data_IF_780724412120
#
_entry.id   IF_780724412120
#
_cell.length_a   1.000
_cell.length_b   1.000
_cell.length_c   1.000
_cell.angle_alpha   90.00
_cell.angle_beta   90.00
_cell.angle_gamma   90.00
#
_symmetry.space_group_name_H-M   'P 1'
#
loop_
_entity.id
_entity.type
_entity.pdbx_description
1 polymer ?
#
# COMPACT_ATOMS: atom_id res chain seq x y z
N UNK A 1 -14.17 -13.16 39.20
CA UNK A 1 -14.75 -14.77 39.90
C UNK A 1 -14.57 -15.85 38.66
N UNK A 2 -14.11 -16.97 39.14
CA UNK A 2 -13.60 -17.91 39.07
C UNK A 2 -15.21 -18.96 38.73
N UNK A 3 -15.40 -19.06 37.68
CA UNK A 3 -16.40 -20.23 36.84
C UNK A 3 -15.94 -21.46 37.74
N UNK A 4 -15.90 -21.70 38.60
CA UNK A 4 -15.43 -23.02 39.09
C UNK A 4 -16.59 -23.95 38.31
N UNK A 5 -16.78 -24.67 37.19
CA UNK A 5 -16.93 -25.77 36.55
C UNK A 5 -16.90 -26.95 37.19
N UNK A 6 -17.19 -27.62 38.33
CA UNK A 6 -16.80 -29.21 39.13
C UNK A 6 -17.82 -30.01 37.74
N UNK A 7 -16.09 -30.33 36.91
CA UNK A 7 -16.60 -31.69 36.34
C UNK A 7 -16.90 -32.79 37.26
N UNK A 8 -17.29 -33.74 37.11
CA UNK A 8 -17.70 -34.94 38.32
C UNK A 8 -16.66 -35.71 37.74
N UNK A 9 -15.42 -35.61 37.28
CA UNK A 9 -14.82 -36.74 37.02
C UNK A 9 -13.63 -36.99 35.74
N UNK A 10 -13.38 -35.52 35.71
CA UNK A 10 -12.62 -35.44 34.53
C UNK A 10 -11.34 -34.17 34.73
N UNK A 11 -10.15 -34.68 34.25
CA UNK A 11 -8.98 -33.53 34.19
C UNK A 11 -9.09 -32.34 34.42
N UNK A 12 -8.70 -31.22 34.99
CA UNK A 12 -9.05 -29.65 34.69
C UNK A 12 -9.45 -29.29 33.31
N UNK A 13 -10.21 -29.76 32.04
CA UNK A 13 -10.10 -28.85 31.31
C UNK A 13 -9.59 -26.98 31.44
N UNK A 14 -8.58 -27.17 31.05
CA UNK A 14 -7.91 -25.37 31.49
C UNK A 14 -8.83 -24.53 30.25
N UNK A 15 -10.04 -23.78 30.43
CA UNK A 15 -10.50 -23.20 29.40
C UNK A 15 -9.95 -22.19 30.19
N UNK A 16 -9.01 -21.52 28.53
CA UNK A 16 -8.54 -20.54 28.52
C UNK A 16 -9.50 -19.30 28.85
N UNK A 17 -9.07 -18.66 29.52
CA UNK A 17 -9.91 -17.11 29.84
C UNK A 17 -10.23 -16.40 28.37
N UNK A 18 -11.30 -15.78 28.52
CA UNK A 18 -11.44 -15.05 26.83
C UNK A 18 -10.78 -14.04 26.99
N UNK A 19 -10.36 -13.36 27.91
CA UNK A 19 -9.36 -11.91 27.68
C UNK A 19 -8.25 -12.42 27.76
N UNK A 20 -7.22 -13.74 28.06
CA UNK A 20 -6.57 -13.95 28.09
C UNK A 20 -5.68 -14.07 26.20
N UNK A 21 -6.60 -14.33 25.59
CA UNK A 21 -6.98 -14.89 24.51
C UNK A 21 -6.89 -13.69 23.79
N UNK A 22 -7.57 -12.71 23.49
CA UNK A 22 -8.50 -11.52 23.00
C UNK A 22 -6.77 -10.56 23.59
N UNK A 23 -6.41 -10.55 24.87
CA UNK A 23 -5.00 -9.56 25.04
C UNK A 23 -3.87 -10.36 23.85
N UNK A 24 -3.39 -11.93 24.28
CA UNK A 24 -3.07 -12.13 23.40
C UNK A 24 -2.41 -11.59 21.71
N UNK A 25 -3.90 -11.56 21.02
CA UNK A 25 -4.19 -11.48 19.89
C UNK A 25 -3.95 -10.14 19.52
N UNK A 26 -4.65 -8.81 20.70
CA UNK A 26 -4.41 -8.18 20.01
C UNK A 26 -2.67 -7.41 20.60
N UNK A 27 -1.53 -7.73 21.17
CA UNK A 27 -0.82 -7.66 21.75
C UNK A 27 0.50 -8.03 20.07
N UNK A 28 -0.20 -9.16 19.43
CA UNK A 28 0.55 -9.73 18.42
C UNK A 28 0.14 -8.40 17.12
N UNK A 29 -1.42 -8.19 16.79
CA UNK A 29 -1.81 -7.23 15.99
C UNK A 29 -0.83 -5.94 16.04
N UNK A 30 -1.03 -5.56 17.66
CA UNK A 30 0.02 -4.33 17.68
C UNK A 30 1.70 -4.60 17.28
N UNK A 31 2.25 -5.18 17.47
CA UNK A 31 3.42 -5.66 17.29
C UNK A 31 3.46 -5.99 15.60
N UNK A 32 2.61 -6.11 14.80
CA UNK A 32 2.73 -6.06 13.78
C UNK A 32 2.75 -4.90 13.05
N UNK A 33 1.38 -4.17 13.39
CA UNK A 33 1.44 -2.94 13.02
C UNK A 33 2.65 -1.89 13.56
N UNK A 34 3.19 -2.02 14.34
CA UNK A 34 4.36 -1.48 14.50
C UNK A 34 5.30 -1.50 13.89
N UNK A 35 5.57 -2.98 13.58
CA UNK A 35 6.72 -3.50 12.52
C UNK A 35 6.68 -3.08 10.99
N UNK A 36 5.15 -3.30 10.66
CA UNK A 36 4.98 -2.11 9.25
C UNK A 36 5.38 -0.74 9.57
N UNK A 37 4.95 -0.13 10.39
CA UNK A 37 4.76 1.32 10.75
C UNK A 37 6.52 1.62 10.43
N UNK A 38 7.57 0.54 10.96
CA UNK A 38 8.95 0.78 11.63
C UNK A 38 9.86 0.56 9.79
N UNK A 39 9.11 0.16 8.92
CA UNK A 39 9.17 -0.09 7.22
C UNK A 39 9.81 -1.87 7.57
N UNK A 40 10.12 -2.54 8.69
CA UNK A 40 10.32 -3.86 8.74
C UNK A 40 9.57 -4.69 7.57
N UNK A 41 8.46 -4.56 7.33
CA UNK A 41 7.43 -4.93 6.73
C UNK A 41 6.93 -4.08 5.51
N UNK A 42 7.33 -3.96 4.15
CA UNK A 42 6.83 -3.19 3.59
C UNK A 42 5.17 -3.52 3.06
N UNK A 43 4.80 -3.46 3.10
CA UNK A 43 3.33 -3.09 2.51
C UNK A 43 3.19 -3.22 1.44
N UNK A 44 4.22 -3.88 0.64
CA UNK A 44 4.95 -3.82 -1.23
C UNK A 44 3.67 -4.50 -1.97
N UNK A 45 2.43 -4.28 -1.01
CA UNK A 45 1.69 -4.73 -1.80
C UNK A 45 0.11 -3.81 -2.04
N UNK A 46 0.63 -2.19 -2.74
CA UNK A 46 0.30 -1.71 -3.22
C UNK A 46 -1.27 -0.81 -3.17
N UNK A 47 -1.76 -1.56 -1.42
CA UNK A 47 -2.95 -0.73 -1.30
C UNK A 47 -2.59 0.20 0.22
N UNK A 48 -1.53 0.55 0.95
CA UNK A 48 -1.87 0.88 1.48
C UNK A 48 -0.46 1.75 1.57
N UNK A 49 -0.88 3.42 1.04
CA UNK A 49 -0.19 4.46 0.87
C UNK A 49 0.80 4.41 2.85
N UNK A 50 2.06 4.32 2.47
CA UNK A 50 2.65 4.78 3.81
C UNK A 50 2.77 6.17 4.12
N UNK A 51 2.27 6.91 3.31
CA UNK A 51 2.20 8.61 3.16
C UNK A 51 0.89 9.04 3.90
N UNK A 52 -0.25 7.85 3.79
CA UNK A 52 -1.56 8.14 4.24
C UNK A 52 -1.00 8.49 5.98
N UNK A 53 -1.60 10.60 6.01
CA UNK A 53 -1.31 10.23 7.50
C UNK A 53 -2.42 10.62 7.68
N UNK A 54 -2.50 10.73 8.94
CA UNK A 54 -3.85 11.35 10.16
C UNK A 54 -3.16 11.87 10.78
N UNK A 55 -3.60 13.45 11.41
CA UNK A 55 -2.75 14.69 12.35
C UNK A 55 -1.41 14.27 12.34
N UNK A 56 -0.41 13.95 11.34
CA UNK A 56 0.79 14.05 10.76
C UNK A 56 1.29 12.42 10.88
N UNK A 57 0.66 11.51 11.27
CA UNK A 57 1.09 10.02 12.08
C UNK A 57 0.71 9.06 10.79
N UNK A 58 1.39 8.14 10.57
CA UNK A 58 0.90 7.19 9.07
C UNK A 58 -0.34 6.14 9.76
N UNK A 59 -0.43 6.16 8.70
CA UNK A 59 -2.29 5.01 9.22
C UNK A 59 -1.54 3.67 10.26
N UNK A 60 0.01 3.40 9.38
CA UNK A 60 0.40 2.19 10.19
C UNK A 60 0.50 2.41 11.93
N UNK A 61 1.06 3.65 12.04
CA UNK A 61 1.30 4.19 13.18
C UNK A 61 -0.12 4.34 14.39
N UNK A 62 -1.52 4.83 13.68
CA UNK A 62 -2.37 5.10 14.26
C UNK A 62 -2.88 3.15 14.36
N UNK A 63 -2.67 1.97 13.81
CA UNK A 63 -3.14 0.89 13.75
C UNK A 63 -2.14 -0.15 14.87
N UNK A 64 -0.92 0.76 15.15
CA UNK A 64 -0.09 0.15 16.35
C UNK A 64 -0.57 0.68 17.77
N UNK A 65 -1.31 1.95 17.86
CA UNK A 65 -1.63 2.98 18.75
C UNK A 65 -2.75 2.39 18.72
N UNK A 66 -3.70 1.73 18.28
CA UNK A 66 -5.22 1.01 17.84
C UNK A 66 -5.43 -0.19 19.36
N UNK A 67 -4.35 -1.15 18.50
CA UNK A 67 -4.17 -2.41 18.90
C UNK A 67 -3.76 -2.48 20.00
N UNK A 68 -2.78 -1.33 20.42
CA UNK A 68 -2.22 -1.20 21.92
C UNK A 68 -3.45 -0.49 22.93
N UNK A 69 -4.60 -0.09 22.28
CA UNK A 69 -5.00 0.42 22.89
C UNK A 69 -6.67 -0.85 23.24
N UNK A 70 -6.94 -1.64 22.39
CA UNK A 70 -7.76 -2.58 23.00
C UNK A 70 -6.74 -4.08 23.47
N UNK A 71 -5.51 -4.32 23.49
CA UNK A 71 -4.95 -5.01 24.25
C UNK A 71 -5.16 -4.53 25.98
N UNK A 72 -4.67 -3.20 25.81
CA UNK A 72 -4.95 -2.79 27.31
C UNK A 72 -6.46 -2.50 28.06
N UNK A 73 -7.25 -2.63 27.08
CA UNK A 73 -8.86 -2.81 27.46
C UNK A 73 -9.07 -4.19 27.56
N UNK A 74 -8.06 -5.10 27.04
CA UNK A 74 -8.39 -6.57 27.16
C UNK A 74 -7.88 -6.88 28.68
N UNK A 75 -6.77 -6.26 29.19
CA UNK A 75 -5.65 -5.83 30.37
C UNK A 75 -6.79 -6.00 31.71
N UNK A 76 -7.05 -4.80 30.90
CA UNK A 76 -8.41 -3.64 32.21
C UNK A 76 -9.85 -4.54 32.44
N UNK A 77 -9.67 -5.61 31.92
CA UNK A 77 -11.13 -5.98 31.64
C UNK A 77 -12.22 -5.02 31.59
N UNK A 78 -11.52 -4.01 30.32
CA UNK A 78 -12.76 -3.36 29.96
C UNK A 78 -13.85 -3.27 28.94
N UNK A 79 -14.08 -4.68 28.92
CA UNK A 79 -14.72 -5.21 28.10
C UNK A 79 -16.65 -4.12 27.64
N UNK A 80 -16.69 -3.67 28.65
CA UNK A 80 -17.97 -2.66 28.31
C UNK A 80 -17.09 -1.32 27.10
N UNK A 81 -15.88 -1.51 26.72
CA UNK A 81 -15.97 -0.24 25.59
C UNK A 81 -15.49 -1.32 24.77
N UNK A 82 -14.40 -1.98 24.99
CA UNK A 82 -13.89 -2.74 23.93
C UNK A 82 -14.64 -2.86 22.10
N UNK A 83 -16.14 -3.14 22.80
CA UNK A 83 -17.03 -3.34 21.35
C UNK A 83 -17.03 -1.76 20.85
N UNK A 84 -16.96 -0.93 21.23
CA UNK A 84 -17.20 0.50 20.80
C UNK A 84 -15.99 0.63 19.92
N UNK A 85 -14.87 -0.05 20.79
CA UNK A 85 -13.54 0.41 20.25
C UNK A 85 -12.90 -0.21 18.67
N UNK A 86 -13.30 -1.55 18.96
CA UNK A 86 -12.95 -2.76 17.86
C UNK A 86 -14.34 -2.23 16.75
N UNK A 87 -15.55 -1.89 16.77
CA UNK A 87 -16.03 -1.17 16.05
C UNK A 87 -15.92 -0.31 15.42
N UNK A 88 -15.38 0.57 15.86
CA UNK A 88 -14.23 1.97 14.71
C UNK A 88 -13.41 1.49 14.43
N UNK A 89 -12.43 0.14 14.55
CA UNK A 89 -11.28 -0.57 13.87
C UNK A 89 -11.65 -0.83 12.76
N UNK A 90 -13.07 -1.49 12.96
CA UNK A 90 -13.76 -2.17 11.66
C UNK A 90 -14.03 -1.21 10.45
N UNK A 91 -14.75 -0.12 11.28
CA UNK A 91 -15.04 1.05 10.09
C UNK A 91 -14.08 1.48 9.04
N UNK A 92 -13.16 1.65 10.45
CA UNK A 92 -11.70 2.38 9.22
C UNK A 92 -11.05 1.12 8.14
N UNK A 93 -11.33 0.22 8.73
CA UNK A 93 -10.20 -0.79 7.69
C UNK A 93 -11.60 -0.84 6.36
N UNK A 94 -12.82 -1.36 7.05
CA UNK A 94 -13.88 -1.19 5.81
C UNK A 94 -13.83 0.24 4.89
N UNK A 95 -14.00 1.77 5.75
CA UNK A 95 -13.55 2.56 4.78
C UNK A 95 -12.29 3.02 3.61
N UNK A 96 -11.00 2.36 4.33
CA UNK A 96 -10.21 2.11 3.28
C UNK A 96 -10.25 1.14 2.24
N UNK A 97 -10.91 0.02 2.45
CA UNK A 97 -11.38 -0.70 1.22
C UNK A 97 -12.30 -0.45 0.18
N UNK A 98 -13.35 0.26 0.74
CA UNK A 98 -13.93 1.45 -0.08
C UNK A 98 -13.34 2.48 -1.04
N UNK A 99 -12.06 2.92 -0.23
CA UNK A 99 -11.31 4.07 -0.94
C UNK A 99 -10.23 3.35 -1.80
N UNK A 100 -9.39 2.26 -1.60
CA UNK A 100 -8.98 1.88 -2.48
C UNK A 100 -8.92 0.17 -3.02
N UNK A 101 -9.27 0.14 -4.25
CA UNK A 101 -9.91 -0.82 -4.88
C UNK A 101 -8.89 -2.07 -5.23
N UNK A 102 -7.33 -1.96 -4.77
CA UNK A 102 -6.64 -2.72 -4.59
C UNK A 102 -6.16 -2.78 -2.95
N UNK A 103 -6.71 -3.99 -2.53
CA UNK A 103 -6.46 -4.80 -1.59
C UNK A 103 -5.69 -5.30 -0.74
N UNK A 104 -4.91 -3.94 0.15
CA UNK A 104 -3.80 -4.99 1.02
C UNK A 104 -3.98 -5.83 1.44
N UNK A 105 -3.67 -6.94 2.00
CA UNK A 105 -3.99 -8.52 2.35
C UNK A 105 -3.95 -8.16 3.76
N UNK A 106 -2.63 -7.80 4.25
CA UNK A 106 -2.61 -7.31 5.68
C UNK A 106 -3.71 -6.74 6.39
N UNK A 107 -4.38 -5.29 5.67
CA UNK A 107 -5.45 -5.00 5.86
C UNK A 107 -6.37 -6.17 6.34
N UNK A 108 -6.95 -6.74 4.97
CA UNK A 108 -7.89 -7.84 5.71
C UNK A 108 -7.92 -8.72 6.96
N UNK A 109 -6.59 -9.10 6.75
CA UNK A 109 -6.10 -9.71 8.26
C UNK A 109 -6.62 -9.06 9.70
N UNK A 110 -6.01 -8.10 9.65
CA UNK A 110 -6.34 -6.99 10.93
C UNK A 110 -7.78 -6.58 10.59
N UNK A 111 -8.45 -6.56 9.79
CA UNK A 111 -9.79 -6.55 9.64
C UNK A 111 -10.55 -7.65 10.42
N UNK A 112 -10.57 -9.02 9.96
CA UNK A 112 -10.74 -10.00 10.17
C UNK A 112 -10.82 -10.29 11.17
N UNK A 113 -9.28 -10.17 12.12
CA UNK A 113 -8.96 -10.25 13.66
C UNK A 113 -9.71 -9.15 14.44
N UNK A 114 -9.72 -7.76 13.84
CA UNK A 114 -11.05 -7.41 14.48
C UNK A 114 -12.03 -7.69 14.65
N UNK A 115 -12.96 -8.12 13.63
CA UNK A 115 -14.12 -8.74 13.78
C UNK A 115 -14.16 -9.98 14.60
N UNK A 116 -13.11 -11.09 14.89
CA UNK A 116 -12.62 -12.25 15.64
C UNK A 116 -12.69 -11.60 16.87
N UNK A 117 -11.99 -10.57 17.08
CA UNK A 117 -12.02 -10.39 18.80
C UNK A 117 -13.36 -9.40 19.33
N UNK A 118 -14.47 -9.10 18.28
CA UNK A 118 -15.25 -8.60 18.66
C UNK A 118 -16.05 -9.50 19.08
N UNK A 119 -16.60 -10.54 17.59
CA UNK A 119 -17.11 -11.29 18.19
C UNK A 119 -16.92 -12.20 19.70
N UNK A 120 -15.82 -12.34 19.76
CA UNK A 120 -14.98 -13.41 21.40
C UNK A 120 -15.85 -12.47 22.40
N UNK A 121 -15.77 -11.24 22.62
CA UNK A 121 -16.15 -9.60 23.28
C UNK A 121 -17.31 -10.73 23.44
N UNK A 122 -18.32 -10.76 22.36
CA UNK A 122 -19.58 -10.39 22.89
C UNK A 122 -20.13 -11.84 22.82
N UNK A 123 -19.69 -12.66 22.83
CA UNK A 123 -19.56 -14.06 23.42
C UNK A 123 -19.32 -14.18 24.44
N UNK A 124 -18.28 -13.51 25.18
CA UNK A 124 -18.15 -13.60 26.72
C UNK A 124 -19.04 -12.40 27.28
N UNK A 125 -19.58 -12.02 26.69
CA UNK A 125 -20.89 -10.98 27.38
C UNK A 125 -22.49 -11.56 27.59
N UNK A 126 -22.56 -12.17 28.64
CA UNK A 126 -24.35 -12.20 28.99
C UNK A 126 -24.82 -10.88 28.64
N UNK A 127 -26.20 -11.40 27.74
CA UNK A 127 -26.79 -10.35 26.74
C UNK A 127 -26.12 -9.35 26.54
N UNK A 128 -25.03 -9.23 25.72
CA UNK A 128 -24.53 -7.29 25.67
C UNK A 128 -25.62 -6.44 24.66
N UNK A 129 -26.11 -7.03 24.13
CA UNK A 129 -27.64 -6.47 23.68
C UNK A 129 -28.37 -5.87 24.32
N UNK A 130 -29.05 -6.36 25.58
CA UNK A 130 -30.25 -6.07 26.21
C UNK A 130 -29.22 -4.54 26.77
N UNK A 131 -28.05 -4.51 27.06
CA UNK A 131 -27.62 -3.07 28.05
C UNK A 131 -27.36 -1.76 26.67
N UNK A 132 -27.07 -2.25 26.20
CA UNK A 132 -27.30 -0.95 25.12
C UNK A 132 -28.21 -0.15 24.63
N UNK A 133 -29.37 -1.38 24.57
CA UNK A 133 -30.72 -0.47 24.54
C UNK A 133 -31.19 -0.25 25.47
N UNK A 134 -30.91 -0.02 26.66
CA UNK A 134 -31.40 -0.31 27.95
C UNK A 134 -30.97 1.45 28.75
N UNK A 135 -29.61 1.94 27.89
CA UNK A 135 -29.37 2.98 28.65
C UNK A 135 -29.02 4.35 27.27
N UNK A 136 -30.08 5.67 27.16
CA UNK A 136 -29.75 6.28 26.10
C UNK A 136 -28.66 7.07 26.01
N UNK A 137 -28.00 7.22 27.27
CA UNK A 137 -26.61 8.18 27.04
C UNK A 137 -25.25 7.44 26.77
N UNK A 138 -25.73 5.87 26.85
CA UNK A 138 -24.75 4.63 25.94
C UNK A 138 -24.76 5.01 24.23
N UNK A 139 -25.99 4.75 23.69
CA UNK A 139 -26.40 4.97 22.31
C UNK A 139 -25.84 6.59 21.86
N UNK A 140 -26.03 7.51 22.80
CA UNK A 140 -25.25 8.83 22.26
C UNK A 140 -23.40 8.21 22.22
N UNK A 141 -23.01 7.97 23.30
CA UNK A 141 -21.35 7.88 22.98
C UNK A 141 -20.86 7.16 21.68
N UNK A 142 -21.41 6.49 21.49
CA UNK A 142 -21.33 5.06 20.29
C UNK A 142 -21.96 6.03 19.18
N UNK A 143 -22.63 6.94 18.84
CA UNK A 143 -23.09 7.44 17.78
C UNK A 143 -22.03 9.08 17.45
N UNK A 144 -21.40 9.28 18.65
CA UNK A 144 -20.57 9.99 18.76
C UNK A 144 -18.66 9.69 18.60
N UNK A 145 -19.05 8.11 18.58
CA UNK A 145 -17.44 7.55 18.65
C UNK A 145 -17.75 7.52 16.86
N UNK A 146 -18.73 6.83 16.16
CA UNK A 146 -19.24 6.29 15.03
C UNK A 146 -18.76 7.91 14.06
N UNK A 147 -19.67 9.20 14.68
CA UNK A 147 -19.77 10.21 14.17
C UNK A 147 -18.00 11.02 14.05
N UNK A 148 -17.71 11.01 14.81
CA UNK A 148 -15.72 11.27 14.96
C UNK A 148 -14.99 10.31 13.84
N UNK A 149 -15.37 9.09 13.89
CA UNK A 149 -14.67 8.26 13.23
C UNK A 149 -14.99 8.55 11.35
N UNK A 150 -16.18 9.29 11.26
CA UNK A 150 -16.78 9.37 9.91
C UNK A 150 -16.34 10.52 9.32
N UNK A 151 -15.87 11.61 10.69
CA UNK A 151 -15.68 13.08 9.90
C UNK A 151 -14.03 13.04 9.82
N UNK A 152 -13.27 11.83 10.59
CA UNK A 152 -11.95 11.93 10.15
C UNK A 152 -11.80 10.78 8.98
N UNK A 153 -12.79 10.04 8.62
CA UNK A 153 -12.76 9.90 6.90
C UNK A 153 -12.91 10.52 5.73
N UNK A 154 -13.81 11.59 6.11
CA UNK A 154 -14.06 12.74 5.19
C UNK A 154 -13.31 13.84 5.06
N UNK A 155 -12.68 14.22 6.61
CA UNK A 155 -11.48 15.33 6.09
C UNK A 155 -10.43 14.97 5.44
N UNK A 156 -10.10 12.99 5.43
CA UNK A 156 -9.30 12.36 4.45
C UNK A 156 -9.25 12.54 3.37
N UNK A 157 -11.05 12.36 2.90
CA UNK A 157 -11.23 12.47 1.79
C UNK A 157 -11.08 13.78 1.20
N UNK A 158 -11.76 14.99 2.02
CA UNK A 158 -11.54 16.25 1.48
C UNK A 158 -9.75 17.10 1.10
N UNK A 159 -8.99 16.17 2.21
CA UNK A 159 -7.50 16.68 2.05
C UNK A 159 -7.00 15.72 0.48
N UNK A 160 -7.15 14.51 0.43
CA UNK A 160 -7.31 14.08 -0.77
C UNK A 160 -7.85 14.62 -2.12
N UNK A 161 -8.81 14.72 -2.25
CA UNK A 161 -9.37 15.59 -3.37
C UNK A 161 -8.92 17.25 -3.19
N UNK A 162 -8.56 17.83 -2.42
CA UNK A 162 -7.76 19.15 -2.30
C UNK A 162 -5.93 19.05 -2.83
N UNK A 163 -5.49 17.86 -2.58
CA UNK A 163 -4.22 17.91 -2.78
C UNK A 163 -3.71 17.50 -4.02
N UNK A 164 -5.15 16.99 -4.40
CA UNK A 164 -4.55 16.59 -6.27
C UNK A 164 -4.35 15.10 -6.52
N UNK A 165 -4.30 14.72 -5.61
CA UNK A 165 -3.66 13.21 -4.59
C UNK A 165 -4.56 12.09 -5.78
N UNK A 166 -4.70 11.81 -6.38
CA UNK A 166 -5.34 10.58 -7.06
C UNK A 166 -4.56 9.42 -6.89
N UNK A 167 -4.88 8.32 -6.35
CA UNK A 167 -4.18 7.04 -6.86
C UNK A 167 -4.10 6.62 -8.03
N UNK A 168 -3.42 6.50 -8.45
CA UNK A 168 -2.79 6.38 -10.41
C UNK A 168 -3.93 5.93 -11.02
N UNK A 169 -4.72 7.34 -10.93
CA UNK A 169 -5.42 7.28 -12.24
C UNK A 169 -4.46 8.27 -13.25
N UNK A 170 -4.51 7.54 -14.30
CA UNK A 170 -3.30 8.16 -15.05
C UNK A 170 -3.41 9.82 -14.93
N UNK A 171 -2.28 9.94 -14.89
CA UNK A 171 -2.14 12.03 -14.54
C UNK A 171 -3.07 12.40 -16.05
N UNK A 172 -3.90 12.75 -16.33
CA UNK A 172 -4.87 12.86 -17.66
C UNK A 172 -3.15 13.76 -18.70
N UNK A 173 -2.55 13.02 -19.10
CA UNK A 173 -1.81 13.84 -20.58
C UNK A 173 -1.70 15.11 -20.34
N UNK A 174 -1.67 15.90 -19.52
CA UNK A 174 -1.76 17.46 -19.43
C UNK A 174 -1.60 18.44 -20.50
N UNK A 175 -0.38 17.98 -21.37
CA UNK A 175 0.18 17.93 -22.64
C UNK A 175 0.08 16.68 -23.13
N UNK A 176 -0.48 16.05 -23.48
CA UNK A 176 -0.56 15.39 -24.81
C UNK A 176 -1.38 15.78 -25.67
N UNK A 177 -0.32 16.88 -26.42
CA UNK A 177 -0.67 17.53 -27.66
C UNK A 177 -1.68 17.21 -28.47
N UNK A 178 -2.54 17.90 -28.62
CA UNK A 178 -4.04 17.06 -29.22
C UNK A 178 -3.39 16.76 -30.54
N UNK A 179 -2.63 15.77 -31.26
CA UNK A 179 -1.98 15.24 -32.29
C UNK A 179 -2.26 14.24 -32.38
N UNK A 180 -2.23 13.59 -31.46
CA UNK A 180 -2.23 11.84 -31.64
C UNK A 180 -3.40 11.02 -31.64
N UNK A 181 -4.27 10.99 -32.28
CA UNK A 181 -5.35 10.33 -32.54
C UNK A 181 -6.15 10.10 -34.17
N UNK A 182 -4.89 10.72 -35.00
CA UNK A 182 -5.19 10.35 -36.29
C UNK A 182 -4.78 8.43 -36.76
N UNK A 183 -6.15 7.88 -36.63
CA UNK A 183 -6.14 6.55 -36.74
C UNK A 183 -5.23 5.58 -37.84
N UNK A 184 -4.66 6.74 -38.36
CA UNK A 184 -3.65 5.88 -39.73
C UNK A 184 -2.24 6.07 -39.18
N UNK A 185 -1.93 6.40 -38.30
CA UNK A 185 -0.61 5.92 -37.71
C UNK A 185 -0.34 4.66 -37.42
N UNK A 186 -0.13 4.33 -38.43
CA UNK A 186 0.04 2.55 -38.61
C UNK A 186 1.19 1.82 -36.76
N UNK A 187 0.61 1.05 -36.41
CA UNK A 187 1.52 0.47 -35.22
C UNK A 187 3.01 0.35 -35.05
N UNK A 188 3.40 0.94 -34.30
CA UNK A 188 4.93 1.10 -34.36
C UNK A 188 5.54 -0.61 -34.10
N UNK A 189 6.60 -0.85 -35.06
CA UNK A 189 7.18 -1.71 -34.57
C UNK A 189 7.35 -2.12 -33.20
N UNK A 190 7.52 -3.08 -33.23
CA UNK A 190 7.66 -3.71 -31.86
C UNK A 190 8.99 -3.05 -30.73
N UNK A 191 9.39 -2.85 -32.21
CA UNK A 191 10.91 -2.74 -31.06
C UNK A 191 11.47 -1.09 -31.02
N UNK A 192 10.61 -0.01 -31.44
CA UNK A 192 9.99 1.22 -31.29
C UNK A 192 9.50 1.42 -29.68
N UNK A 193 9.82 1.98 -29.04
CA UNK A 193 8.65 2.37 -27.68
C UNK A 193 8.64 3.91 -28.07
N UNK A 194 7.52 4.47 -27.59
CA UNK A 194 7.07 5.83 -27.99
C UNK A 194 7.73 6.79 -26.64
N UNK A 195 8.31 7.67 -26.26
CA UNK A 195 8.95 8.28 -25.19
C UNK A 195 9.22 9.85 -25.81
N UNK A 196 8.64 10.79 -24.51
CA UNK A 196 8.83 11.95 -24.65
C UNK A 196 10.14 12.47 -24.07
N UNK A 197 11.23 13.29 -24.71
CA UNK A 197 12.26 14.19 -23.71
C UNK A 197 11.93 15.08 -22.84
N UNK A 198 13.01 15.44 -21.75
CA UNK A 198 12.26 16.54 -20.89
C UNK A 198 11.84 17.62 -21.61
N UNK A 199 12.48 17.95 -22.40
CA UNK A 199 12.29 19.36 -23.66
C UNK A 199 10.46 19.29 -23.98
N UNK A 200 9.87 18.29 -23.95
CA UNK A 200 8.22 17.76 -24.04
C UNK A 200 8.74 16.96 -25.78
N UNK A 201 10.03 16.87 -26.41
CA UNK A 201 9.96 16.52 -27.58
C UNK A 201 9.66 15.19 -27.86
N UNK A 202 8.83 14.60 -28.42
CA UNK A 202 8.44 13.20 -28.53
C UNK A 202 9.69 12.73 -29.43
N UNK A 203 10.04 11.52 -29.10
CA UNK A 203 10.86 10.71 -29.97
C UNK A 203 10.59 8.95 -29.54
N UNK A 204 11.32 8.26 -30.40
CA UNK A 204 11.18 6.39 -30.58
C UNK A 204 12.74 5.89 -30.00
N UNK A 205 12.74 5.25 -28.76
CA UNK A 205 14.00 4.41 -28.85
C UNK A 205 14.05 3.08 -29.64
N UNK A 206 15.11 2.98 -29.92
CA UNK A 206 15.16 1.49 -30.12
C UNK A 206 15.31 0.52 -28.95
N UNK A 207 14.34 -0.81 -28.89
CA UNK A 207 14.78 -1.47 -28.02
C UNK A 207 15.61 -3.05 -28.24
N UNK A 208 15.60 -2.91 -29.58
CA UNK A 208 16.92 -3.79 -30.23
C UNK A 208 18.16 -3.30 -30.21
N UNK A 209 18.37 -2.59 -30.01
CA UNK A 209 19.76 -1.70 -29.82
C UNK A 209 20.16 -1.98 -27.88
N UNK A 210 19.31 -1.31 -27.27
CA UNK A 210 19.16 -1.45 -25.96
C UNK A 210 18.38 -1.98 -24.76
N UNK A 211 17.87 -2.22 -23.71
CA UNK A 211 16.70 -2.57 -23.07
C UNK A 211 16.42 -1.26 -22.65
N UNK A 212 15.44 -1.27 -22.01
CA UNK A 212 14.85 0.50 -21.24
C UNK A 212 14.21 0.03 -19.73
N UNK A 213 14.50 0.63 -18.94
CA UNK A 213 14.32 0.19 -17.41
C UNK A 213 13.45 1.55 -17.08
N UNK A 214 12.22 1.17 -16.89
CA UNK A 214 11.14 2.30 -16.74
C UNK A 214 11.11 2.01 -14.97
N UNK A 215 11.29 3.16 -14.90
CA UNK A 215 10.81 3.83 -13.35
C UNK A 215 10.10 4.83 -12.75
N UNK A 216 9.92 5.15 -11.64
CA UNK A 216 9.11 6.26 -11.00
C UNK A 216 10.15 7.10 -9.90
N UNK A 217 10.23 8.43 -10.44
CA UNK A 217 11.30 8.99 -9.50
C UNK A 217 10.35 8.90 -7.55
N UNK A 218 9.25 8.35 -7.97
CA UNK A 218 8.55 8.18 -6.03
C UNK A 218 8.87 6.89 -5.50
N UNK A 219 9.33 5.94 -6.43
CA UNK A 219 9.73 4.44 -6.08
C UNK A 219 10.76 4.09 -5.36
N UNK A 220 10.84 3.69 -4.17
CA UNK A 220 11.91 3.39 -3.00
C UNK A 220 12.67 2.76 -3.70
N UNK A 221 12.10 1.22 -4.68
CA UNK A 221 13.11 -0.14 -4.78
C UNK A 221 13.32 0.45 -5.93
N UNK A 222 13.50 1.35 -6.87
CA UNK A 222 13.88 1.81 -8.02
C UNK A 222 15.19 2.71 -7.54
N UNK A 223 15.52 2.86 -6.52
CA UNK A 223 16.97 3.13 -6.08
C UNK A 223 18.44 2.24 -5.87
N UNK A 224 17.80 1.30 -5.72
CA UNK A 224 18.88 0.19 -5.77
C UNK A 224 18.84 -0.74 -6.88
N UNK A 225 17.90 -0.76 -7.70
CA UNK A 225 18.29 -1.31 -9.34
C UNK A 225 18.81 -0.13 -10.30
N UNK A 226 18.28 1.50 -10.05
CA UNK A 226 19.84 2.21 -10.35
C UNK A 226 21.03 2.68 -10.29
N UNK A 227 21.52 2.43 -8.69
CA UNK A 227 23.02 2.21 -8.58
C UNK A 227 23.38 0.73 -9.29
N UNK A 228 22.63 -0.29 -9.63
CA UNK A 228 23.19 -1.06 -10.36
C UNK A 228 23.61 -1.05 -11.72
N UNK A 229 22.55 -0.33 -12.12
CA UNK A 229 22.67 0.45 -13.95
C UNK A 229 24.10 1.58 -13.52
N UNK A 230 24.09 1.99 -12.63
CA UNK A 230 25.72 3.03 -12.41
C UNK A 230 27.01 2.61 -12.16
N UNK A 231 27.02 1.34 -12.18
CA UNK A 231 27.90 0.00 -12.06
C UNK A 231 28.22 -0.21 -13.52
N UNK A 232 26.97 0.09 -14.34
CA UNK A 232 27.71 -0.92 -15.78
C UNK A 232 28.33 0.15 -16.42
N UNK A 233 29.33 -0.54 -17.40
CA UNK A 233 29.54 0.44 -18.43
C UNK A 233 29.00 0.95 -19.40
N UNK A 234 29.06 2.37 -19.71
CA UNK A 234 27.99 3.66 -20.53
C UNK A 234 27.22 2.73 -21.68
N UNK A 235 28.39 1.98 -22.36
CA UNK A 235 27.40 0.98 -23.52
C UNK A 235 26.24 -0.11 -23.43
N UNK A 236 26.78 -0.34 -22.02
CA UNK A 236 25.66 -1.04 -21.35
C UNK A 236 24.57 -0.88 -20.14
N UNK A 237 24.23 0.69 -20.17
CA UNK A 237 22.98 1.05 -19.62
C UNK A 237 22.07 0.84 -20.50
N UNK A 238 20.52 0.41 -19.74
CA UNK A 238 19.39 0.93 -20.15
C UNK A 238 19.08 1.85 -20.76
N UNK A 239 18.40 2.30 -21.49
CA UNK A 239 17.60 3.35 -21.76
C UNK A 239 16.94 3.81 -20.07
N UNK A 240 16.77 4.89 -19.89
CA UNK A 240 16.04 4.99 -18.57
C UNK A 240 15.00 5.85 -19.32
N UNK A 241 13.56 5.01 -18.60
CA UNK A 241 12.17 5.90 -18.85
C UNK A 241 11.61 6.24 -17.80
N UNK A 242 11.20 7.81 -17.17
CA UNK A 242 10.33 7.87 -16.19
C UNK A 242 8.89 7.94 -16.58
N UNK A 243 8.19 7.03 -15.57
CA UNK A 243 6.68 6.94 -16.15
C UNK A 243 5.58 8.29 -15.51
N UNK A 244 6.30 8.76 -14.74
CA UNK A 244 5.62 10.24 -14.33
C UNK A 244 6.54 10.99 -13.43
N UNK A 245 6.27 12.29 -12.78
CA UNK A 245 6.99 13.03 -12.24
C UNK A 245 7.43 14.29 -12.80
N UNK A 246 8.12 15.56 -11.99
CA UNK A 246 8.69 16.14 -12.98
C UNK A 246 9.99 15.76 -13.22
N UNK A 247 10.39 16.42 -14.35
CA UNK A 247 11.92 16.49 -14.58
C UNK A 247 12.97 17.11 -13.53
N UNK A 248 12.55 17.48 -12.63
CA UNK A 248 13.49 17.98 -11.42
C UNK A 248 13.70 16.45 -10.58
N UNK A 249 12.53 16.11 -10.16
CA UNK A 249 12.30 15.22 -9.26
C UNK A 249 13.07 13.93 -9.95
N UNK A 250 13.11 13.59 -11.39
CA UNK A 250 13.52 12.41 -12.14
C UNK A 250 15.11 12.68 -11.92
N UNK A 251 15.31 13.96 -12.10
CA UNK A 251 16.87 14.33 -11.98
C UNK A 251 17.73 13.83 -10.65
N UNK A 252 16.83 14.52 -9.34
CA UNK A 252 17.41 13.99 -8.38
C UNK A 252 17.34 12.81 -7.86
N UNK A 253 16.71 11.80 -8.32
CA UNK A 253 16.27 10.56 -8.62
C UNK A 253 17.93 9.78 -9.05
N UNK A 254 17.65 10.27 -10.45
CA UNK A 254 19.51 9.55 -11.11
C UNK A 254 20.66 10.33 -10.08
N UNK A 255 20.41 11.27 -10.04
CA UNK A 255 21.60 11.84 -8.81
C UNK A 255 21.70 11.06 -7.88
N UNK A 256 21.10 10.73 -7.36
CA UNK A 256 21.32 10.26 -5.84
C UNK A 256 21.82 8.37 -6.37
N UNK A 257 21.46 8.02 -7.22
CA UNK A 257 21.97 6.63 -7.77
C UNK A 257 23.64 7.02 -8.83
N UNK A 258 24.43 8.16 -9.10
CA UNK A 258 25.46 8.38 -9.17
C UNK A 258 24.73 8.14 -10.69
N UNK A 259 23.83 8.41 -11.41
CA UNK A 259 23.72 8.39 -12.91
C UNK A 259 23.91 9.86 -13.39
N UNK A 260 23.75 10.11 -14.72
CA UNK A 260 23.77 11.17 -15.81
C UNK A 260 22.11 11.48 -15.77
N UNK A 261 22.25 12.70 -16.13
CA UNK A 261 20.45 13.13 -16.70
C UNK A 261 19.74 12.62 -17.81
N UNK A 262 20.62 11.71 -18.75
CA UNK A 262 19.54 11.52 -19.63
C UNK A 262 18.74 9.77 -19.13
N UNK A 263 17.39 10.81 -19.59
CA UNK A 263 16.09 10.38 -19.98
C UNK A 263 15.31 10.53 -20.36
N UNK A 264 13.94 10.03 -20.36
CA UNK A 264 12.93 9.97 -21.27
C UNK A 264 11.76 9.89 -20.28
N UNK A 265 10.40 10.66 -21.00
CA UNK A 265 9.43 10.07 -20.20
C UNK A 265 8.70 9.18 -20.97
N UNK A 266 7.45 8.05 -20.34
CA UNK A 266 6.85 6.86 -21.45
C UNK A 266 5.51 7.84 -21.89
N UNK A 267 5.05 7.83 -22.92
CA UNK A 267 4.30 8.12 -23.76
C UNK A 267 3.34 7.16 -24.38
N UNK A 268 3.66 5.68 -24.01
CA UNK A 268 3.14 4.54 -24.20
C UNK A 268 2.40 3.75 -23.37
N UNK A 269 1.52 3.52 -23.35
CA UNK A 269 0.66 2.22 -22.13
C UNK A 269 1.28 0.89 -22.55
N UNK A 270 2.13 0.96 -21.45
CA UNK A 270 2.94 -0.19 -21.40
C UNK A 270 2.34 -1.54 -20.45
N UNK A 271 0.72 -1.09 -20.22
CA UNK A 271 -0.07 -2.16 -19.18
C UNK A 271 0.99 -2.27 -17.85
N UNK A 272 1.80 -1.90 -17.66
CA UNK A 272 2.39 -2.19 -16.50
C UNK A 272 2.05 -2.17 -14.67
N UNK A 273 2.02 -3.67 -14.52
CA UNK A 273 1.72 -3.54 -12.74
C UNK A 273 2.77 -3.02 -11.78
N UNK A 274 4.08 -2.70 -12.06
CA UNK A 274 4.81 -2.38 -10.78
C UNK A 274 6.24 -1.83 -11.84
N UNK A 275 6.87 -0.96 -11.03
CA UNK A 275 8.12 -0.84 -11.11
C UNK A 275 9.20 -0.53 -10.00
N UNK A 276 10.24 -1.05 -10.43
CA UNK A 276 11.09 -0.91 -11.84
C UNK A 276 10.64 -2.28 -12.43
N UNK A 277 10.71 -1.49 -13.99
CA UNK A 277 10.46 -2.74 -14.78
C UNK A 277 11.23 -2.52 -16.23
N UNK A 278 11.80 -3.88 -16.65
CA UNK A 278 12.56 -3.50 -17.40
C UNK A 278 11.91 -3.93 -19.05
N UNK A 279 11.86 -3.34 -20.04
CA UNK A 279 11.42 -3.67 -21.44
C UNK A 279 12.61 -3.75 -22.47
N UNK A 280 12.37 -4.86 -23.12
CA UNK A 280 13.58 -5.66 -24.01
C UNK A 280 12.80 -5.87 -25.45
N UNK A 281 13.96 -6.80 -25.99
CA UNK A 281 13.77 -8.05 -27.31
C UNK A 281 14.08 -8.72 -26.81
N UNK A 282 13.72 -9.88 -27.64
CA UNK A 282 13.97 -11.30 -27.27
C UNK A 282 13.40 -11.80 -28.95
N UNK A 283 14.01 -12.16 -29.84
CA UNK A 283 13.31 -12.73 -31.26
C UNK A 283 12.26 -12.26 -31.53
N UNK A 284 12.25 -10.60 -31.85
CA UNK A 284 11.24 -9.73 -32.67
C UNK A 284 9.75 -9.77 -31.91
N UNK A 285 10.54 -10.32 -30.52
CA UNK A 285 8.95 -10.05 -29.80
C UNK A 285 9.69 -9.35 -28.34
N UNK A 286 9.00 -8.04 -28.36
CA UNK A 286 8.86 -7.65 -26.57
C UNK A 286 8.25 -7.98 -25.72
N UNK A 287 9.30 -8.08 -24.60
CA UNK A 287 9.22 -8.68 -23.44
C UNK A 287 9.16 -7.51 -22.20
N UNK A 288 8.61 -8.12 -20.99
CA UNK A 288 8.74 -7.04 -20.20
C UNK A 288 8.79 -7.87 -19.08
N UNK A 289 9.48 -7.42 -18.27
CA UNK A 289 9.50 -7.60 -16.72
C UNK A 289 9.03 -6.75 -15.66
N UNK A 290 8.36 -7.03 -14.79
CA UNK A 290 7.74 -5.88 -13.97
C UNK A 290 8.45 -5.94 -12.28
N UNK A 291 8.72 -5.00 -11.88
CA UNK A 291 9.31 -5.14 -10.36
C UNK A 291 10.25 -5.82 -10.17
N UNK A 292 11.52 -5.47 -11.04
CA UNK A 292 13.03 -6.08 -11.21
C UNK A 292 13.59 -6.09 -9.89
N UNK A 293 14.24 -6.89 -9.48
CA UNK A 293 15.23 -6.74 -8.35
C UNK A 293 17.01 -6.39 -8.85
N UNK A 294 17.37 -6.19 -8.23
CA UNK A 294 19.05 -5.61 -9.01
C UNK A 294 20.03 -7.34 -9.55
N UNK A 295 19.60 -8.27 -9.01
CA UNK A 295 20.26 -9.68 -9.47
C UNK A 295 19.32 -9.79 -10.40
N UNK A 296 18.07 -9.55 -10.68
CA UNK A 296 17.32 -10.19 -12.02
C UNK A 296 17.91 -9.40 -13.44
N UNK A 297 17.64 -8.22 -13.02
CA UNK A 297 18.05 -7.09 -13.97
C UNK A 297 19.82 -7.46 -14.29
N UNK A 298 20.86 -7.58 -14.07
CA UNK A 298 21.71 -7.82 -14.62
C UNK A 298 21.88 -9.33 -15.11
N UNK A 299 20.98 -10.13 -14.67
CA UNK A 299 20.96 -11.47 -15.13
C UNK A 299 20.46 -11.31 -16.80
N UNK A 300 18.94 -11.00 -16.72
CA UNK A 300 18.98 -10.22 -18.29
C UNK A 300 19.65 -9.61 -19.32
N UNK A 301 20.26 -8.52 -18.26
CA UNK A 301 20.91 -7.80 -18.95
C UNK A 301 22.22 -8.05 -19.78
N UNK A 302 22.82 -9.51 -18.82
CA UNK A 302 24.00 -10.39 -19.06
C UNK A 302 23.29 -11.08 -20.84
N UNK A 303 22.18 -11.84 -20.72
CA UNK A 303 21.54 -12.43 -21.62
C UNK A 303 21.05 -11.38 -23.19
N UNK A 304 20.44 -10.61 -23.01
CA UNK A 304 19.95 -9.63 -23.84
C UNK A 304 21.19 -8.57 -24.69
N UNK A 305 21.88 -8.51 -23.80
CA UNK A 305 23.47 -7.49 -24.42
C UNK A 305 24.72 -8.40 -24.44
#
# INVERSE_FOLDING_TARGET
>A
MLHIIKYRGGDPIMLYRPHQVGLSVALISGLISYALWRDFIPCGIYGCPADVTLLGFSIAAWGALFYLTVALLFWCEAYRVLPVVLGTGILVHAGLFLTNPQFCWLCIILFCLSLGMLGLVLSAQPPALAFIANKPGNVVVVLLIIAAAGLGIGVSYDIHAKTGWTPFNAVPAKNAVAEASNPAAGRLPPSLLAVTTPDGIAKKVNLAVKPALVISPHCKHCGEVLQTVADLPQDRRPYIIALNGSEAEVKNKLADAGLSPAFYFLDEDLSLQWVPSLVWMEQEKRCLEDGIGPDDLLKILKKVM
#
